data_IF_725713268027
#
_entry.id   IF_725713268027
#
_cell.length_a   1.000
_cell.length_b   1.000
_cell.length_c   1.000
_cell.angle_alpha   90.00
_cell.angle_beta   90.00
_cell.angle_gamma   90.00
#
_symmetry.space_group_name_H-M   'P 1'
#
loop_
_entity.id
_entity.type
_entity.pdbx_description
1 polymer ?
#
# COMPACT_ATOMS: atom_id res chain seq x y z
N UNK A 1 -7.93 -17.59 -25.18
CA UNK A 1 -8.49 -17.07 -23.77
C UNK A 1 -9.11 -15.86 -23.78
N UNK A 2 -10.14 -15.52 -22.71
CA UNK A 2 -11.77 -15.27 -22.92
C UNK A 2 -11.56 -13.51 -23.05
N UNK A 3 -10.47 -13.31 -22.25
CA UNK A 3 -10.45 -11.60 -21.88
C UNK A 3 -8.83 -11.18 -22.58
N UNK A 4 -8.87 -9.91 -22.79
CA UNK A 4 -8.04 -9.54 -23.41
C UNK A 4 -7.49 -8.22 -22.21
N UNK A 5 -6.65 -8.37 -21.44
CA UNK A 5 -6.25 -6.75 -20.33
C UNK A 5 -5.33 -6.18 -20.53
N UNK A 6 -5.43 -4.92 -20.74
CA UNK A 6 -5.15 -3.98 -20.95
C UNK A 6 -4.22 -2.90 -19.86
N UNK A 7 -3.36 -2.68 -20.05
CA UNK A 7 -2.63 -2.22 -18.34
C UNK A 7 -2.48 -0.46 -19.00
N UNK A 8 -3.47 0.33 -18.44
CA UNK A 8 -3.37 1.87 -18.44
C UNK A 8 -2.29 2.80 -17.23
N UNK A 9 -1.12 3.09 -16.79
CA UNK A 9 -0.49 3.47 -15.69
C UNK A 9 -0.60 4.97 -15.85
N UNK A 10 -0.69 5.94 -14.57
CA UNK A 10 -0.69 6.95 -14.24
C UNK A 10 0.30 7.82 -14.66
N UNK A 11 1.43 6.52 -13.80
CA UNK A 11 2.67 6.84 -13.70
C UNK A 11 2.70 8.43 -12.50
N UNK A 12 1.93 8.68 -11.39
CA UNK A 12 1.56 9.26 -10.43
C UNK A 12 2.93 9.28 -9.06
N UNK A 13 3.37 8.20 -9.10
CA UNK A 13 4.74 7.76 -8.51
C UNK A 13 5.91 7.00 -9.62
N UNK A 14 6.46 7.50 -10.29
CA UNK A 14 6.97 6.89 -11.25
C UNK A 14 7.88 5.98 -10.92
N UNK A 15 8.44 6.12 -10.02
CA UNK A 15 9.73 5.48 -9.81
C UNK A 15 9.01 4.28 -8.90
N UNK A 16 8.19 4.54 -8.11
CA UNK A 16 7.83 3.13 -7.36
C UNK A 16 6.96 2.04 -8.40
N UNK A 17 6.20 2.94 -9.23
CA UNK A 17 5.30 2.05 -10.29
C UNK A 17 6.22 1.02 -11.34
N UNK A 18 7.55 2.17 -11.88
CA UNK A 18 8.52 1.36 -12.73
C UNK A 18 9.02 -0.14 -11.95
N UNK A 19 9.35 0.20 -10.37
CA UNK A 19 10.14 -1.09 -10.11
C UNK A 19 9.24 -2.37 -9.72
N UNK A 20 7.93 -1.98 -9.41
CA UNK A 20 6.92 -3.20 -9.53
C UNK A 20 6.48 -3.72 -10.98
N UNK A 21 6.58 -2.61 -11.63
CA UNK A 21 6.29 -3.14 -13.17
C UNK A 21 7.32 -4.09 -13.53
N UNK A 22 8.57 -4.29 -13.51
CA UNK A 22 9.74 -4.55 -13.30
C UNK A 22 9.44 -6.02 -12.50
N UNK A 23 9.30 -5.92 -11.41
CA UNK A 23 9.10 -7.32 -10.18
C UNK A 23 8.49 -8.20 -10.98
N UNK A 24 6.98 -8.28 -12.04
CA UNK A 24 6.09 -8.64 -12.59
C UNK A 24 6.21 -8.64 -13.90
N UNK A 25 7.10 -8.76 -14.84
CA UNK A 25 7.68 -8.44 -16.37
C UNK A 25 6.09 -8.11 -16.59
N UNK A 26 5.74 -6.53 -15.92
CA UNK A 26 4.53 -5.86 -16.44
C UNK A 26 4.74 -4.78 -17.80
N UNK A 27 3.96 -4.80 -18.35
CA UNK A 27 3.97 -3.57 -19.61
C UNK A 27 3.18 -2.42 -20.01
N UNK A 28 3.26 -1.21 -19.75
CA UNK A 28 2.17 -0.43 -19.95
C UNK A 28 1.31 -0.43 -21.52
N UNK A 29 0.26 -0.52 -21.69
CA UNK A 29 -0.18 -0.50 -23.18
C UNK A 29 -0.47 1.40 -23.39
N UNK A 30 -0.67 2.06 -22.10
CA UNK A 30 -0.58 2.93 -21.90
C UNK A 30 -0.18 3.87 -20.86
N UNK A 31 0.47 5.03 -21.09
CA UNK A 31 1.23 5.37 -20.19
C UNK A 31 1.23 6.79 -20.16
N UNK A 32 0.40 7.52 -19.09
CA UNK A 32 0.02 9.04 -19.34
C UNK A 32 0.92 10.02 -18.68
N UNK A 33 1.93 9.69 -17.99
CA UNK A 33 3.22 10.40 -17.30
C UNK A 33 2.62 11.14 -16.85
N UNK A 34 1.87 11.47 -15.92
CA UNK A 34 1.00 12.70 -15.18
C UNK A 34 2.08 13.44 -13.73
N UNK A 35 3.17 12.64 -13.88
CA UNK A 35 3.66 13.10 -12.53
C UNK A 35 4.40 14.29 -12.85
N UNK A 36 4.52 15.21 -12.11
CA UNK A 36 5.41 16.80 -11.80
C UNK A 36 5.49 17.98 -10.56
N UNK A 37 6.60 17.79 -10.50
CA UNK A 37 7.25 18.27 -9.08
C UNK A 37 5.72 19.26 -8.43
N UNK A 38 6.11 19.47 -7.41
CA UNK A 38 4.97 19.87 -6.33
C UNK A 38 3.00 20.02 -6.93
N UNK A 39 3.16 18.62 -7.35
CA UNK A 39 1.29 18.94 -7.63
C UNK A 39 0.54 18.85 -6.98
N UNK A 40 -0.40 19.60 -6.93
CA UNK A 40 -2.05 19.65 -5.96
C UNK A 40 -2.76 18.29 -6.36
N UNK A 41 -3.78 17.71 -5.80
CA UNK A 41 -4.61 17.25 -5.58
C UNK A 41 -5.58 17.28 -7.10
N UNK A 42 -6.00 18.87 -6.84
CA UNK A 42 -6.70 18.78 -8.37
C UNK A 42 -5.79 18.81 -9.59
N UNK A 43 -4.57 19.05 -9.43
CA UNK A 43 -3.65 18.94 -10.71
C UNK A 43 -3.66 17.23 -10.99
N UNK A 44 -3.73 16.49 -10.18
CA UNK A 44 -3.53 15.25 -10.37
C UNK A 44 -4.44 14.60 -10.90
N UNK A 45 -5.67 15.04 -10.36
CA UNK A 45 -7.27 14.40 -10.57
C UNK A 45 -7.41 15.22 -11.64
N UNK A 46 -7.03 16.36 -12.36
CA UNK A 46 -7.61 17.13 -13.82
C UNK A 46 -6.69 15.94 -14.96
N UNK A 47 -5.17 15.75 -14.75
CA UNK A 47 -4.28 15.36 -15.57
C UNK A 47 -4.81 13.98 -15.80
N UNK A 48 -4.91 13.15 -14.48
CA UNK A 48 -5.85 11.58 -14.72
C UNK A 48 -6.56 11.63 -15.77
N UNK A 49 -7.90 12.43 -15.43
CA UNK A 49 -9.32 12.72 -15.80
C UNK A 49 -9.19 12.87 -17.68
N UNK A 50 -8.35 13.49 -18.05
CA UNK A 50 -8.30 13.72 -19.03
C UNK A 50 -7.55 13.04 -19.95
N UNK A 51 -6.18 12.53 -19.11
CA UNK A 51 -5.56 11.12 -20.11
C UNK A 51 -5.93 9.98 -19.87
N UNK A 52 -7.20 9.59 -18.57
CA UNK A 52 -7.91 8.45 -19.24
C UNK A 52 -9.09 8.55 -20.23
N UNK A 53 -9.60 9.65 -20.58
CA UNK A 53 -10.32 9.97 -21.34
C UNK A 53 -9.97 9.65 -22.87
N UNK A 54 -8.66 10.15 -23.45
CA UNK A 54 -7.74 9.96 -24.52
C UNK A 54 -7.97 8.22 -24.47
N UNK A 55 -7.08 7.69 -23.29
CA UNK A 55 -6.63 6.42 -23.50
C UNK A 55 -7.99 5.74 -23.82
N UNK A 56 -9.73 5.67 -22.94
CA UNK A 56 -10.72 4.65 -23.15
C UNK A 56 -11.25 5.39 -24.64
N UNK A 57 -10.72 6.36 -25.16
CA UNK A 57 -11.44 6.37 -26.90
C UNK A 57 -10.70 5.61 -27.52
N UNK A 58 -9.34 5.32 -27.16
CA UNK A 58 -8.27 5.11 -28.09
C UNK A 58 -8.29 3.16 -27.80
N UNK A 59 -8.79 2.95 -26.76
CA UNK A 59 -7.99 1.30 -26.36
C UNK A 59 -9.69 0.46 -26.24
N UNK A 60 -10.63 1.83 -26.57
CA UNK A 60 -12.62 1.42 -26.02
C UNK A 60 -12.76 -0.12 -25.24
N UNK A 61 -12.14 0.00 -24.20
CA UNK A 61 -12.10 -1.18 -23.11
C UNK A 61 -13.75 -1.25 -22.91
N UNK A 62 -13.83 -2.68 -22.85
CA UNK A 62 -15.88 -3.25 -22.79
C UNK A 62 -15.71 -3.01 -20.76
N UNK A 63 -14.69 -2.91 -20.16
CA UNK A 63 -14.85 -2.49 -18.86
C UNK A 63 -13.39 -2.08 -17.84
N UNK A 64 -13.60 -1.45 -17.32
CA UNK A 64 -12.50 -1.10 -16.40
C UNK A 64 -12.36 -1.27 -14.96
N UNK A 65 -10.96 -1.72 -14.77
CA UNK A 65 -11.40 -1.96 -13.03
C UNK A 65 -10.05 -1.16 -12.27
N UNK A 66 -10.27 -0.44 -11.33
CA UNK A 66 -9.60 0.36 -10.46
C UNK A 66 -9.16 0.06 -8.93
N UNK A 67 -8.41 -0.07 -8.51
CA UNK A 67 -7.63 -0.13 -7.56
C UNK A 67 -7.85 0.59 -6.21
N UNK A 68 -7.90 -0.01 -5.18
CA UNK A 68 -7.60 0.85 -3.92
C UNK A 68 -8.66 2.63 -3.77
N UNK A 69 -7.86 3.31 -3.62
CA UNK A 69 -7.94 4.87 -2.93
C UNK A 69 -7.68 5.75 -3.30
N UNK A 70 -6.78 5.49 -4.26
CA UNK A 70 -5.84 7.00 -4.73
C UNK A 70 -6.44 7.76 -5.49
N UNK A 71 -6.57 9.50 -6.43
CA UNK A 71 -6.94 10.16 -7.03
C UNK A 71 -6.85 9.05 -8.08
N UNK A 72 -6.56 8.41 -8.82
CA UNK A 72 -6.01 7.38 -10.10
C UNK A 72 -7.04 6.83 -9.95
N UNK A 73 -7.43 6.17 -8.78
CA UNK A 73 -8.86 5.70 -8.97
C UNK A 73 -9.90 6.10 -9.09
N UNK A 74 -10.02 7.21 -8.55
CA UNK A 74 -11.29 7.88 -8.56
C UNK A 74 -11.25 8.50 -9.78
N UNK A 75 -10.58 9.23 -10.87
CA UNK A 75 -10.36 9.65 -11.92
C UNK A 75 -10.55 8.97 -13.10
N UNK A 76 -10.17 7.68 -12.74
CA UNK A 76 -10.03 6.42 -13.80
C UNK A 76 -11.94 6.26 -13.58
N UNK A 77 -12.51 5.77 -12.66
CA UNK A 77 -13.88 5.41 -12.71
C UNK A 77 -14.40 6.46 -13.06
N UNK A 78 -14.44 7.80 -12.87
CA UNK A 78 -15.17 8.89 -13.01
C UNK A 78 -15.20 9.06 -14.54
N UNK A 79 -13.93 9.08 -15.57
CA UNK A 79 -14.10 8.55 -16.72
C UNK A 79 -14.73 7.88 -17.44
N UNK A 80 -14.33 6.57 -16.70
CA UNK A 80 -15.51 5.24 -17.35
C UNK A 80 -16.22 5.24 -17.04
N UNK A 81 -17.07 6.18 -16.37
CA UNK A 81 -18.78 6.73 -16.11
C UNK A 81 -18.75 7.28 -16.75
N UNK A 82 -18.13 9.06 -17.32
CA UNK A 82 -18.25 9.34 -18.65
C UNK A 82 -18.73 8.62 -20.13
N UNK A 83 -17.64 8.19 -20.30
CA UNK A 83 -18.12 7.00 -21.31
C UNK A 83 -18.89 5.68 -21.24
N UNK A 84 -19.65 5.65 -20.30
CA UNK A 84 -20.42 4.58 -19.80
C UNK A 84 -19.81 3.59 -20.38
N UNK A 85 -18.39 2.95 -19.86
CA UNK A 85 -17.79 2.01 -19.44
C UNK A 85 -18.10 1.16 -18.43
N UNK A 86 -18.16 0.02 -17.83
CA UNK A 86 -18.10 -0.28 -16.85
C UNK A 86 -17.85 -0.21 -15.66
N UNK A 87 -17.32 -0.11 -14.65
CA UNK A 87 -16.27 0.10 -13.67
C UNK A 87 -16.29 -1.09 -12.39
N UNK A 88 -15.34 -1.73 -12.70
CA UNK A 88 -14.89 -2.95 -11.35
C UNK A 88 -13.87 -1.97 -10.17
N UNK A 89 -14.37 -2.38 -8.84
CA UNK A 89 -13.55 -1.57 -7.78
C UNK A 89 -13.15 -2.83 -7.14
N UNK A 90 -11.77 -2.97 -7.16
CA UNK A 90 -10.57 -4.41 -6.57
C UNK A 90 -10.73 -3.00 -5.27
N UNK A 91 -10.09 -3.83 -4.09
CA UNK A 91 -10.19 -3.62 -2.85
C UNK A 91 -11.55 -2.65 -2.39
N UNK A 92 -12.69 -2.88 -2.59
CA UNK A 92 -13.65 -2.57 -2.19
C UNK A 92 -14.07 -2.54 -1.21
N UNK A 93 -14.53 -1.39 -0.54
CA UNK A 93 -15.40 -1.14 1.05
C UNK A 93 -14.75 -1.32 2.34
N UNK A 94 -13.43 -0.86 2.01
CA UNK A 94 -12.79 -0.08 3.39
C UNK A 94 -13.26 1.13 3.49
N UNK A 95 -13.18 1.13 4.99
CA UNK A 95 -13.74 2.44 5.59
C UNK A 95 -13.23 2.57 6.87
N UNK A 96 -13.33 4.28 7.32
CA UNK A 96 -13.07 4.62 8.70
C UNK A 96 -14.00 5.42 9.06
N UNK A 97 -14.95 5.85 8.01
CA UNK A 97 -16.11 6.33 8.40
C UNK A 97 -15.35 8.20 9.13
N UNK A 98 -14.24 8.53 8.64
CA UNK A 98 -14.01 9.89 8.79
C UNK A 98 -13.54 10.37 7.42
N UNK A 99 -14.13 11.36 6.58
CA UNK A 99 -13.75 12.09 5.51
C UNK A 99 -12.52 12.11 5.37
N UNK A 100 -12.05 12.66 6.93
CA UNK A 100 -11.11 13.55 6.90
C UNK A 100 -9.61 12.66 7.47
N UNK A 101 -9.53 10.99 7.41
CA UNK A 101 -8.93 9.99 7.91
C UNK A 101 -8.61 8.70 7.34
N UNK A 102 -8.03 8.27 6.45
CA UNK A 102 -6.98 9.03 5.62
C UNK A 102 -7.45 10.21 4.38
N UNK A 103 -7.08 11.04 4.33
CA UNK A 103 -7.13 11.74 3.47
C UNK A 103 -6.02 12.12 2.48
N UNK A 104 -6.91 11.86 1.02
CA UNK A 104 -8.09 12.00 0.34
C UNK A 104 -9.04 10.80 0.05
N UNK A 105 -8.28 9.56 0.46
CA UNK A 105 -8.33 8.66 0.51
C UNK A 105 -9.79 7.81 0.56
N UNK A 106 -10.45 8.33 2.09
CA UNK A 106 -11.87 7.68 2.26
C UNK A 106 -12.42 8.59 1.63
N UNK A 107 -12.65 9.33 0.98
CA UNK A 107 -13.41 10.48 0.53
C UNK A 107 -13.47 9.42 -1.45
N UNK A 108 -12.34 9.21 -1.49
CA UNK A 108 -11.84 8.89 -2.82
C UNK A 108 -12.88 7.19 -3.36
N UNK A 109 -12.63 6.52 -1.92
CA UNK A 109 -13.23 5.45 -2.21
C UNK A 109 -14.94 5.25 -1.99
N UNK A 110 -15.98 6.51 -1.43
CA UNK A 110 -16.91 6.74 -1.06
C UNK A 110 -17.02 7.39 -2.37
N UNK A 111 -16.62 8.04 -3.28
CA UNK A 111 -17.07 8.29 -4.23
C UNK A 111 -16.82 7.06 -5.50
N UNK A 112 -15.73 6.42 -5.79
CA UNK A 112 -15.74 5.53 -6.58
C UNK A 112 -16.77 4.42 -6.00
N UNK A 113 -17.39 3.99 -4.96
CA UNK A 113 -18.09 3.55 -4.75
C UNK A 113 -19.89 3.38 -4.96
N UNK A 114 -19.96 4.88 -5.15
CA UNK A 114 -21.14 5.17 -6.07
C UNK A 114 -20.78 5.45 -7.39
N UNK A 115 -19.71 4.96 -8.25
CA UNK A 115 -19.72 5.09 -9.53
C UNK A 115 -20.03 2.97 -9.79
N UNK A 116 -19.22 2.93 -9.28
CA UNK A 116 -18.99 0.92 -9.88
C UNK A 116 -20.36 0.66 -9.68
N UNK A 117 -19.86 -0.51 -10.78
CA UNK A 117 -20.83 -1.34 -10.99
C UNK A 117 -20.64 -3.17 -9.88
N UNK A 118 -19.06 -3.38 -9.92
CA UNK A 118 -18.55 -4.21 -9.45
C UNK A 118 -17.96 -4.01 -8.33
N UNK A 119 -18.18 -4.90 -7.19
CA UNK A 119 -16.97 -4.52 -6.07
C UNK A 119 -16.28 -5.65 -5.75
N UNK A 120 -14.97 -5.93 -5.41
CA UNK A 120 -13.95 -6.89 -4.99
C UNK A 120 -13.97 -6.36 -3.75
N UNK A 121 -14.43 -7.23 -3.13
CA UNK A 121 -14.33 -6.51 -1.42
C UNK A 121 -12.93 -7.90 -0.64
N UNK A 122 -12.29 -7.23 -0.19
CA UNK A 122 -11.03 -7.95 0.84
C UNK A 122 -11.81 -8.94 1.49
N UNK A 123 -12.72 -8.72 2.24
CA UNK A 123 -13.12 -9.24 3.53
C UNK A 123 -15.11 -9.24 3.63
N UNK A 124 -15.48 -9.96 4.50
CA UNK A 124 -16.82 -9.97 4.41
C UNK A 124 -17.32 -8.98 5.25
N UNK A 125 -16.90 -7.96 6.28
CA UNK A 125 -16.45 -6.55 6.98
C UNK A 125 -16.61 -5.85 5.78
N UNK A 126 -15.67 -5.47 4.60
CA UNK A 126 -15.72 -5.16 3.65
C UNK A 126 -17.02 -4.83 2.75
N UNK A 127 -17.43 -6.51 2.87
CA UNK A 127 -18.84 -6.06 1.66
C UNK A 127 -19.86 -5.82 2.88
N UNK A 128 -20.04 -5.50 3.88
CA UNK A 128 -21.01 -5.04 5.19
C UNK A 128 -20.86 -3.81 5.22
N UNK A 129 -19.78 -3.48 4.78
CA UNK A 129 -19.65 -2.06 4.70
C UNK A 129 -20.51 -1.30 3.50
N UNK A 130 -20.32 -1.78 2.69
CA UNK A 130 -20.86 -1.17 1.36
C UNK A 130 -22.67 -1.95 1.20
N UNK A 131 -22.77 -2.59 2.18
CA UNK A 131 -24.30 -3.23 2.10
C UNK A 131 -24.60 -2.00 3.08
N UNK A 132 -23.89 -1.61 4.17
CA UNK A 132 -24.77 0.01 4.90
C UNK A 132 -25.00 1.00 4.03
N UNK A 133 -23.71 1.18 3.12
CA UNK A 133 -24.38 2.42 2.20
C UNK A 133 -25.23 2.27 1.21
N UNK A 134 -26.31 1.06 1.06
CA UNK A 134 -26.95 0.78 -0.03
C UNK A 134 -26.79 -0.36 -1.11
N UNK A 135 -25.56 -0.42 -1.24
CA UNK A 135 -25.02 -0.90 -2.53
C UNK A 135 -25.72 -2.70 -2.29
N UNK A 136 -26.46 -3.10 -3.01
CA UNK A 136 -27.23 -4.58 -2.94
C UNK A 136 -26.65 -5.47 -4.19
N UNK A 137 -26.08 -4.94 -5.31
CA UNK A 137 -25.39 -6.02 -6.29
C UNK A 137 -24.30 -5.73 -6.35
N UNK A 138 -23.59 -6.64 -7.44
CA UNK A 138 -22.32 -6.74 -7.82
C UNK A 138 -21.22 -7.05 -6.69
N UNK A 139 -21.79 -7.34 -5.68
CA UNK A 139 -20.76 -7.18 -4.48
C UNK A 139 -20.14 -9.12 -4.47
N UNK A 140 -18.63 -9.42 -4.04
CA UNK A 140 -17.62 -10.13 -4.74
C UNK A 140 -16.68 -9.89 -3.47
N UNK A 141 -16.47 -11.13 -2.72
CA UNK A 141 -15.82 -11.24 -1.83
C UNK A 141 -14.63 -12.52 -2.48
N UNK A 142 -13.41 -11.46 -2.27
CA UNK A 142 -12.24 -12.24 -3.51
C UNK A 142 -11.09 -12.13 -2.95
N UNK A 143 -10.54 -11.52 -1.70
CA UNK A 143 -9.39 -11.83 -0.97
C UNK A 143 -9.08 -10.14 -1.22
N UNK A 144 -8.05 -9.89 -0.56
CA UNK A 144 -6.84 -8.74 -1.57
C UNK A 144 -5.88 -9.43 -2.18
N UNK A 145 -6.08 -8.73 -3.66
CA UNK A 145 -4.41 -9.09 -4.51
C UNK A 145 -3.02 -9.24 -3.84
N UNK A 146 -2.93 -8.21 -3.00
CA UNK A 146 -1.58 -7.88 -2.60
C UNK A 146 -0.97 -9.69 -1.86
N UNK A 147 -2.26 -10.15 -1.92
CA UNK A 147 -1.56 -11.50 -0.78
C UNK A 147 -1.26 -12.81 -1.73
N UNK A 148 -1.83 -12.44 -2.99
CA UNK A 148 -1.17 -13.18 -4.56
C UNK A 148 -0.61 -12.88 -4.94
N UNK A 149 -0.01 -11.35 -4.69
CA UNK A 149 1.90 -11.12 -5.08
C UNK A 149 2.15 -11.97 -4.18
N UNK A 150 2.25 -11.97 -3.21
CA UNK A 150 3.44 -12.64 -2.01
C UNK A 150 3.76 -14.03 -2.34
N UNK A 151 2.87 -14.46 -3.25
CA UNK A 151 3.05 -16.03 -3.95
C UNK A 151 4.26 -16.09 -4.60
N UNK A 152 4.14 -14.70 -5.65
CA UNK A 152 5.29 -14.88 -6.41
C UNK A 152 6.19 -14.33 -6.26
N UNK A 153 6.15 -12.97 -5.11
CA UNK A 153 7.34 -12.31 -4.79
C UNK A 153 8.58 -12.67 -3.89
N UNK A 154 7.95 -13.89 -2.98
CA UNK A 154 8.56 -14.65 -2.07
C UNK A 154 9.18 -15.98 -2.22
N UNK A 155 10.61 -15.88 -1.86
CA UNK A 155 11.14 -16.98 -2.33
C UNK A 155 12.11 -17.22 -1.19
N UNK A 156 12.56 -18.94 -0.87
CA UNK A 156 13.00 -19.56 -0.07
C UNK A 156 15.09 -18.84 -0.32
N UNK A 157 15.34 -18.84 -1.35
CA UNK A 157 16.78 -18.76 -1.68
C UNK A 157 16.74 -17.47 -2.06
N UNK A 158 15.59 -16.40 -1.68
CA UNK A 158 16.33 -14.83 -2.12
C UNK A 158 17.20 -14.16 -1.29
N UNK A 159 18.20 -13.60 -2.64
CA UNK A 159 19.21 -12.55 -2.17
C UNK A 159 19.19 -11.43 -2.05
N UNK A 160 19.05 -10.61 -0.83
CA UNK A 160 18.75 -9.22 -0.75
C UNK A 160 20.00 -8.24 -1.41
N UNK A 161 19.72 -7.28 -2.11
CA UNK A 161 20.31 -6.51 -2.52
C UNK A 161 20.78 -5.92 -1.69
N UNK A 162 20.36 -5.36 -0.77
CA UNK A 162 20.99 -4.90 0.44
C UNK A 162 21.82 -5.75 0.99
N UNK A 163 22.74 -5.75 1.35
CA UNK A 163 24.23 -7.02 1.78
C UNK A 163 23.85 -7.14 3.30
N UNK A 164 23.40 -6.10 4.16
CA UNK A 164 23.22 -6.32 5.88
C UNK A 164 21.85 -7.46 5.95
N UNK A 165 20.87 -7.29 5.03
CA UNK A 165 19.99 -8.29 5.44
C UNK A 165 20.37 -9.95 4.84
N UNK A 166 21.41 -10.29 4.14
CA UNK A 166 21.89 -11.58 3.73
C UNK A 166 22.65 -11.63 5.07
N UNK A 167 23.53 -11.07 6.06
CA UNK A 167 24.15 -10.88 7.27
C UNK A 167 23.51 -10.94 8.23
N UNK A 168 22.10 -11.26 8.47
CA UNK A 168 21.37 -10.69 9.60
C UNK A 168 21.44 -12.58 10.07
N UNK A 169 21.52 -12.63 11.56
CA UNK A 169 20.72 -13.95 12.07
C UNK A 169 19.63 -13.68 12.13
N UNK A 170 18.90 -14.98 11.33
CA UNK A 170 17.13 -14.65 11.15
C UNK A 170 16.95 -15.86 11.99
N UNK A 171 17.91 -16.24 13.15
CA UNK A 171 17.68 -17.42 14.42
C UNK A 171 17.01 -16.82 15.63
N UNK A 172 17.33 -15.36 15.38
CA UNK A 172 16.90 -14.37 15.91
C UNK A 172 15.83 -13.50 16.32
N UNK A 173 15.00 -12.98 17.02
CA UNK A 173 14.24 -12.06 17.15
C UNK A 173 13.98 -11.13 16.08
N UNK A 174 14.26 -11.08 14.49
CA UNK A 174 14.46 -9.74 13.71
C UNK A 174 13.07 -9.62 13.61
N UNK A 175 12.80 -8.26 14.11
CA UNK A 175 11.80 -7.33 13.79
C UNK A 175 12.05 -6.02 12.72
N UNK A 176 10.50 -6.32 11.59
CA UNK A 176 10.36 -5.27 10.93
C UNK A 176 9.38 -4.09 10.81
N UNK A 177 10.47 -2.98 11.02
CA UNK A 177 9.83 -2.12 11.64
C UNK A 177 9.12 -0.69 10.52
N UNK A 178 7.91 -0.32 10.10
CA UNK A 178 7.58 0.84 9.16
C UNK A 178 6.82 2.05 10.12
N UNK A 179 7.22 3.11 9.82
CA UNK A 179 6.92 4.28 10.36
C UNK A 179 6.86 5.31 9.57
N UNK A 180 5.65 5.62 9.10
CA UNK A 180 5.91 7.28 8.07
C UNK A 180 4.11 7.67 7.75
N UNK A 181 3.45 7.38 8.79
CA UNK A 181 1.82 7.78 8.63
C UNK A 181 2.02 8.87 8.74
N UNK A 182 1.54 10.58 7.96
CA UNK A 182 1.39 11.86 8.72
C UNK A 182 0.94 12.06 9.72
N UNK A 183 -0.04 10.80 10.26
CA UNK A 183 -1.02 11.32 11.82
C UNK A 183 0.31 11.26 12.60
N UNK A 184 1.35 10.15 12.65
CA UNK A 184 2.13 9.93 13.80
C UNK A 184 2.91 10.72 13.72
N UNK A 185 3.20 11.75 12.92
CA UNK A 185 4.05 13.25 12.79
C UNK A 185 4.07 14.17 14.29
N UNK A 186 5.49 14.49 14.89
CA UNK A 186 5.34 14.45 16.12
C UNK A 186 5.68 14.13 17.33
N UNK A 187 4.74 14.18 18.14
CA UNK A 187 5.25 13.48 19.54
C UNK A 187 4.75 12.16 19.28
N UNK A 188 3.68 10.99 18.70
CA UNK A 188 3.61 9.97 18.48
C UNK A 188 4.91 9.72 17.87
N UNK A 189 5.36 9.95 16.87
CA UNK A 189 6.41 9.49 16.40
C UNK A 189 7.68 9.28 17.15
N UNK A 190 8.19 10.49 17.90
CA UNK A 190 8.99 10.41 19.04
C UNK A 190 8.79 9.82 20.15
N UNK A 191 7.55 9.22 20.76
CA UNK A 191 7.04 7.98 21.48
C UNK A 191 7.33 6.61 20.78
N UNK A 192 7.49 6.59 19.60
CA UNK A 192 7.16 5.36 18.43
C UNK A 192 9.02 5.21 18.93
N UNK A 193 9.84 5.70 18.62
CA UNK A 193 11.23 5.78 18.06
C UNK A 193 11.85 5.31 19.42
N UNK A 194 11.14 6.28 20.78
CA UNK A 194 11.93 6.00 21.82
C UNK A 194 11.52 4.54 22.37
N UNK A 195 10.15 3.83 22.13
CA UNK A 195 9.72 2.55 22.67
C UNK A 195 10.88 1.81 21.58
N UNK A 196 10.67 2.13 20.20
CA UNK A 196 11.83 1.18 19.64
C UNK A 196 12.90 1.08 20.36
N UNK A 197 13.75 2.06 20.77
CA UNK A 197 14.95 2.08 21.04
C UNK A 197 15.25 1.31 22.60
N UNK A 198 14.03 1.52 23.55
CA UNK A 198 14.05 0.75 24.64
C UNK A 198 14.05 -0.64 24.08
N UNK A 199 13.08 -1.18 23.05
CA UNK A 199 12.81 -2.74 23.44
C UNK A 199 14.30 -3.25 22.78
N UNK A 200 15.51 -2.58 21.88
CA UNK A 200 16.22 -2.61 21.32
C UNK A 200 17.27 -3.13 22.42
N UNK A 201 17.44 -2.27 23.20
CA UNK A 201 18.18 -2.18 24.82
C UNK A 201 17.98 -3.16 25.90
N UNK A 202 16.50 -3.54 26.04
CA UNK A 202 16.09 -4.49 27.30
C UNK A 202 16.21 -5.75 26.59
N UNK A 203 16.48 -6.17 25.14
CA UNK A 203 16.11 -7.48 24.63
C UNK A 203 17.09 -8.13 23.56
N UNK A 204 18.44 -8.27 24.41
CA UNK A 204 19.40 -8.82 23.81
C UNK A 204 19.27 -9.66 22.39
N UNK A 205 18.35 -10.28 22.17
CA UNK A 205 18.20 -11.53 21.20
C UNK A 205 16.87 -10.98 20.22
N UNK A 206 16.72 -9.45 20.29
CA UNK A 206 15.99 -8.69 19.20
C UNK A 206 16.83 -7.75 18.46
N UNK A 207 16.92 -7.91 16.83
CA UNK A 207 17.12 -7.12 16.40
C UNK A 207 16.37 -6.10 15.40
N UNK A 208 16.02 -4.95 15.39
CA UNK A 208 15.21 -4.04 14.64
C UNK A 208 15.35 -4.06 13.01
N UNK A 209 15.14 -3.75 12.34
CA UNK A 209 15.39 -3.40 11.18
C UNK A 209 14.38 -2.20 10.30
N UNK A 210 14.68 -1.28 10.21
CA UNK A 210 13.86 -0.27 9.99
C UNK A 210 14.68 0.40 8.78
N UNK A 211 13.89 0.08 7.65
CA UNK A 211 13.68 0.70 6.43
C UNK A 211 13.04 2.07 5.99
N UNK A 212 14.18 3.18 6.25
CA UNK A 212 13.72 4.38 6.45
C UNK A 212 13.00 5.43 5.58
N UNK A 213 11.80 5.96 5.67
CA UNK A 213 10.89 6.26 4.60
C UNK A 213 11.79 7.71 4.14
N UNK A 214 11.87 7.85 3.16
CA UNK A 214 12.63 9.06 2.37
C UNK A 214 12.12 10.44 2.63
N UNK A 215 10.55 10.59 3.37
CA UNK A 215 10.50 12.15 3.90
C UNK A 215 11.38 12.11 5.17
N UNK A 216 11.68 13.71 5.33
CA UNK A 216 13.23 14.81 5.96
C UNK A 216 12.54 14.36 7.32
N UNK A 217 10.82 14.34 7.78
CA UNK A 217 10.40 14.29 8.92
C UNK A 217 10.67 12.88 9.79
N UNK A 218 10.32 11.75 8.84
CA UNK A 218 10.93 10.47 9.04
C UNK A 218 12.42 10.36 9.48
N UNK A 219 13.30 10.79 8.89
CA UNK A 219 14.84 10.24 8.69
C UNK A 219 15.37 11.25 9.87
N UNK A 220 14.99 12.59 10.08
CA UNK A 220 15.14 13.03 10.92
C UNK A 220 14.94 12.62 12.55
N UNK A 221 14.19 12.13 12.72
CA UNK A 221 13.61 11.38 13.66
C UNK A 221 13.89 9.76 14.23
N UNK A 222 14.09 9.05 12.72
CA UNK A 222 14.72 8.01 13.19
C UNK A 222 16.41 8.31 14.06
N UNK A 223 17.24 9.40 12.53
CA UNK A 223 18.64 9.38 13.18
C UNK A 223 18.68 9.97 14.82
N UNK A 224 17.41 11.10 14.80
CA UNK A 224 17.66 11.15 16.85
C UNK A 224 17.65 10.08 17.41
N UNK A 225 16.54 9.61 17.46
CA UNK A 225 16.49 8.37 18.51
C UNK A 225 17.07 7.32 18.28
N UNK A 226 17.46 6.98 16.95
CA UNK A 226 17.84 5.44 16.86
C UNK A 226 19.27 5.19 16.41
N UNK A 227 19.55 5.69 15.90
CA UNK A 227 20.77 6.38 15.32
C UNK A 227 21.91 5.25 16.42
N UNK A 228 23.19 5.12 15.96
CA UNK A 228 24.26 4.11 17.05
C UNK A 228 23.40 3.04 18.53
N UNK A 229 21.70 3.09 18.29
CA UNK A 229 21.57 1.75 18.96
C UNK A 229 22.20 0.71 18.71
N UNK A 230 22.41 -0.23 19.75
CA UNK A 230 22.73 -1.79 19.14
C UNK A 230 21.53 -2.13 18.47
N UNK A 231 21.88 -3.49 17.86
CA UNK A 231 20.82 -3.74 16.93
C UNK A 231 20.04 -3.22 16.45
N UNK A 232 19.87 -2.04 16.44
CA UNK A 232 18.87 -1.14 15.39
C UNK A 232 19.26 -0.71 14.19
N UNK A 233 18.91 -1.65 12.75
CA UNK A 233 19.50 -1.38 11.67
C UNK A 233 18.79 -0.47 11.03
N UNK A 234 19.04 1.06 10.46
CA UNK A 234 18.75 1.74 9.41
C UNK A 234 18.86 1.78 8.48
N UNK A 235 18.06 1.65 7.39
CA UNK A 235 18.57 1.44 6.16
C UNK A 235 17.77 2.12 5.13
N UNK A 236 18.64 1.83 4.08
CA UNK A 236 17.58 3.44 2.62
C UNK A 236 16.05 2.17 2.58
N UNK A 237 14.96 2.43 1.72
CA UNK A 237 14.00 1.93 1.66
C UNK A 237 14.05 0.89 0.64
N UNK A 238 13.09 -0.17 0.75
CA UNK A 238 13.57 -1.37 0.25
C UNK A 238 12.31 -1.46 -1.11
N UNK A 239 13.00 -2.53 -2.34
CA UNK A 239 11.99 -2.47 -2.97
C UNK A 239 10.54 -3.48 -2.83
N UNK A 240 9.41 -3.46 -3.69
CA UNK A 240 8.43 -4.41 -3.01
C UNK A 240 9.10 -5.82 -2.96
N UNK A 241 9.71 -6.49 -3.64
CA UNK A 241 10.24 -7.64 -3.68
C UNK A 241 11.12 -8.25 -2.51
N UNK A 242 12.36 -7.09 -2.10
CA UNK A 242 12.77 -7.16 -0.98
C UNK A 242 12.23 -7.35 0.35
N UNK A 243 11.04 -5.99 0.71
CA UNK A 243 10.10 -5.73 1.51
C UNK A 243 9.67 -7.17 1.76
N UNK A 244 8.78 -7.72 0.95
CA UNK A 244 8.41 -9.53 1.03
C UNK A 244 9.07 -10.17 1.90
N UNK A 245 10.27 -10.45 1.07
CA UNK A 245 11.58 -11.45 1.68
C UNK A 245 11.85 -11.29 2.89
N UNK A 246 12.09 -9.97 3.31
CA UNK A 246 12.34 -9.64 4.80
C UNK A 246 11.30 -10.04 5.74
N UNK A 247 9.90 -9.76 5.09
CA UNK A 247 8.55 -10.11 6.21
C UNK A 247 8.66 -11.14 6.14
N UNK A 248 8.79 -12.07 5.16
CA UNK A 248 8.53 -13.64 5.45
C UNK A 248 10.11 -14.06 6.35
N UNK A 249 11.14 -13.49 6.18
CA UNK A 249 12.23 -14.03 7.31
C UNK A 249 11.98 -13.09 8.53
N UNK A 250 11.27 -12.11 9.07
CA UNK A 250 11.83 -11.72 10.71
C UNK A 250 10.59 -12.17 11.31
N UNK A 251 10.95 -11.91 12.65
CA UNK A 251 10.27 -13.02 13.58
C UNK A 251 8.43 -12.15 13.59
N UNK A 252 8.62 -10.76 13.72
CA UNK A 252 7.12 -9.54 13.25
C UNK A 252 7.67 -8.79 13.16
N UNK A 253 5.99 -8.05 12.62
CA UNK A 253 6.35 -6.67 12.08
C UNK A 253 5.78 -5.56 12.57
N UNK A 254 6.37 -4.62 12.90
CA UNK A 254 5.58 -3.25 13.88
C UNK A 254 5.88 -2.27 12.70
N UNK A 255 4.41 -1.61 12.47
CA UNK A 255 3.80 -0.94 11.18
C UNK A 255 3.08 -0.11 11.69
N UNK A 256 3.02 0.88 10.91
CA UNK A 256 2.14 2.05 10.61
C UNK A 256 1.01 2.03 9.11
N UNK A 257 1.95 0.89 8.43
CA UNK A 257 1.20 0.96 6.85
C UNK A 257 -0.12 0.04 7.16
N UNK A 258 -1.11 0.32 5.90
CA UNK A 258 -1.97 -0.68 5.92
C UNK A 258 -2.09 -1.99 5.41
N UNK A 259 -1.32 -1.85 4.19
CA UNK A 259 -0.68 -3.12 3.89
C UNK A 259 -0.07 -3.94 3.97
N UNK A 260 0.76 -4.09 4.71
CA UNK A 260 1.70 -4.59 5.99
C UNK A 260 1.02 -5.70 7.31
N UNK A 261 -0.28 -5.07 7.40
CA UNK A 261 -0.93 -5.44 8.13
C UNK A 261 -2.41 -6.51 7.98
N UNK A 262 -2.27 -6.57 6.10
CA UNK A 262 -2.76 -8.03 5.85
C UNK A 262 -1.48 -8.74 5.02
N UNK A 263 -0.35 -8.39 4.43
CA UNK A 263 0.93 -9.11 3.98
C UNK A 263 1.77 -10.06 4.90
N UNK A 264 1.34 -9.35 6.22
CA UNK A 264 2.29 -10.11 7.29
C UNK A 264 1.67 -11.07 7.71
N UNK A 265 0.16 -10.86 8.29
CA UNK A 265 -0.50 -12.18 8.82
C UNK A 265 -0.31 -13.42 7.71
N UNK A 266 -0.52 -12.89 6.27
CA UNK A 266 -0.74 -13.77 5.48
C UNK A 266 0.70 -14.63 5.17
N UNK A 267 1.60 -14.20 5.58
CA UNK A 267 2.93 -14.79 5.93
C UNK A 267 3.20 -15.26 7.21
N UNK A 268 1.77 -15.79 7.52
CA UNK A 268 2.12 -16.28 9.15
C UNK A 268 2.75 -15.69 9.97
N UNK A 269 2.95 -14.15 10.10
CA UNK A 269 3.95 -12.96 11.16
C UNK A 269 3.12 -12.03 12.30
N UNK A 270 3.03 -12.38 13.58
CA UNK A 270 2.53 -11.45 14.41
C UNK A 270 2.63 -9.93 13.88
N UNK A 271 1.87 -8.70 13.44
CA UNK A 271 1.68 -7.69 13.42
C UNK A 271 1.33 -7.05 14.94
N UNK A 272 2.44 -6.00 15.02
CA UNK A 272 1.80 -5.13 15.84
C UNK A 272 1.36 -3.35 15.60
N UNK A 273 0.41 -2.80 14.94
CA UNK A 273 0.00 -2.16 14.57
C UNK A 273 0.36 -0.79 15.25
N UNK A 274 1.28 0.63 14.75
CA UNK A 274 1.30 1.56 15.64
C UNK A 274 0.67 2.80 14.75
N UNK A 275 -1.12 2.50 15.15
CA UNK A 275 -1.82 3.50 14.61
C UNK A 275 -2.77 3.58 15.86
N UNK A 276 -3.60 4.84 15.95
CA UNK A 276 -4.85 4.81 16.98
C UNK A 276 -6.41 4.38 16.22
N UNK A 277 -6.08 4.37 14.79
CA UNK A 277 -7.40 3.94 13.99
C UNK A 277 -6.71 2.82 13.12
N UNK A 278 -7.26 2.11 12.34
CA UNK A 278 -7.14 1.59 11.00
C UNK A 278 -8.73 1.34 10.34
N UNK A 279 -8.19 1.15 8.87
CA UNK A 279 -8.94 0.43 7.89
C UNK A 279 -9.94 -1.20 7.94
N UNK A 280 -8.55 -1.46 8.93
CA UNK A 280 -8.76 -3.14 8.20
C UNK A 280 -8.55 -3.61 9.70
N UNK A 281 -9.91 -3.40 10.61
CA UNK A 281 -9.99 -4.09 11.85
C UNK A 281 -9.58 -5.66 12.24
N UNK A 282 -9.54 -6.30 10.95
CA UNK A 282 -9.35 -7.93 11.22
C UNK A 282 -8.05 -8.26 11.41
N UNK A 283 -7.54 -7.39 11.27
CA UNK A 283 -5.88 -7.55 11.21
C UNK A 283 -4.87 -7.10 12.77
N UNK A 284 -6.08 -6.40 13.26
CA UNK A 284 -5.75 -6.01 15.04
C UNK A 284 -6.19 -7.32 16.10
#
# INVERSE_FOLDING_TARGET
>A
DEIESLCCVTAQHREMLDSVMEVFDLKADCDLDIMTPRQTLSTITSKCLLGMDDAIEQLKPDMILVHGDTSTTFAGALSAFYHKVPVGHVEAGLRTYDKYSPFPEEMNRKLVTAIADLYFCPTINNRENLLKEGVTEGLFITGNTVIDALKTTVRKDYRFTTELLNELDYSRKVVLVTCHRRENYGQPMENIMTALRDIALQNEDCELVYPVHLSPVVRENAQKFLAGTPRVHLIDPLSADEMHNLMARCYMVMTDSGGLQEEAPALGKPVLVMRKETERPEAV
#
